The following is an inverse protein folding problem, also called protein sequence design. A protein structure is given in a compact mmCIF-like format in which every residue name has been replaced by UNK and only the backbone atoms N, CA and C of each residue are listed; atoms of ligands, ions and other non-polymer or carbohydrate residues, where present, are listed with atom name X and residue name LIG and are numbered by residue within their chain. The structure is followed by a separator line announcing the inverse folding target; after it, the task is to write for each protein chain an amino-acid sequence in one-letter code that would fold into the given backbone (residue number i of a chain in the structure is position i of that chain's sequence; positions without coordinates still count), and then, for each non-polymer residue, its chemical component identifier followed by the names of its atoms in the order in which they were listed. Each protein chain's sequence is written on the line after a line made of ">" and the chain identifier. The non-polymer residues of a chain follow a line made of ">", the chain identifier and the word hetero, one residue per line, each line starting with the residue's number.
data_IF_965985872976
#
_entry.id   IF_965985872976
#
_cell.length_a   1.000
_cell.length_b   1.000
_cell.length_c   1.000
_cell.angle_alpha   90.00
_cell.angle_beta   90.00
_cell.angle_gamma   90.00
#
_symmetry.space_group_name_H-M   'P 1'
#
loop_
_entity.id
_entity.type
_entity.pdbx_description
1 polymer ?
#
# COMPACT_ATOMS: atom_id res chain seq x y z
N UNK A 1 -12.42 5.51 8.98
CA UNK A 1 -13.58 4.04 8.74
C UNK A 1 -12.24 2.99 7.77
N UNK A 2 -12.22 1.86 8.24
CA UNK A 2 -11.77 1.14 8.17
C UNK A 2 -12.54 -0.18 8.50
N UNK A 3 -12.52 -1.54 7.27
CA UNK A 3 -13.64 -2.47 6.99
C UNK A 3 -12.22 -3.00 6.37
N UNK A 4 -12.68 -4.68 6.82
CA UNK A 4 -11.67 -5.82 6.04
C UNK A 4 -12.54 -6.87 6.37
N UNK A 5 -12.82 -7.78 4.70
CA UNK A 5 -13.05 -8.95 4.99
C UNK A 5 -12.51 -9.90 4.10
N UNK A 6 -12.87 -11.08 4.16
CA UNK A 6 -12.68 -12.40 3.55
C UNK A 6 -11.22 -13.23 4.04
N UNK A 7 -11.18 -14.32 3.23
CA UNK A 7 -10.13 -15.49 4.04
C UNK A 7 -9.13 -15.25 3.53
N UNK A 8 -7.71 -15.44 3.84
CA UNK A 8 -6.19 -15.49 3.27
C UNK A 8 -6.06 -15.55 2.13
N UNK A 9 -6.70 -16.30 1.29
CA UNK A 9 -6.91 -16.59 -0.23
C UNK A 9 -7.26 -15.50 -1.01
N UNK A 10 -8.51 -14.86 -0.68
CA UNK A 10 -8.45 -13.55 -1.37
C UNK A 10 -9.17 -12.20 -0.33
N UNK A 11 -8.58 -11.40 0.24
CA UNK A 11 -8.45 -10.21 1.58
C UNK A 11 -9.08 -9.18 0.82
N UNK A 12 -10.06 -7.88 1.19
CA UNK A 12 -9.91 -6.83 0.65
C UNK A 12 -10.38 -6.41 2.18
N UNK A 13 -9.45 -4.75 2.27
CA UNK A 13 -9.17 -3.98 3.24
C UNK A 13 -9.93 -2.68 2.56
N UNK A 14 -10.96 -2.31 2.87
CA UNK A 14 -11.64 -0.45 2.75
C UNK A 14 -11.05 0.34 3.75
N UNK A 15 -10.65 1.48 3.40
CA UNK A 15 -10.47 2.48 4.05
C UNK A 15 -11.13 3.82 3.85
N UNK A 16 -11.65 4.81 4.26
CA UNK A 16 -12.20 6.04 4.26
C UNK A 16 -11.85 7.56 5.32
N UNK A 17 -11.47 7.91 4.89
CA UNK A 17 -11.16 9.24 5.34
C UNK A 17 -11.83 10.66 5.24
N UNK A 18 -12.48 11.18 6.19
CA UNK A 18 -12.39 12.29 5.53
C UNK A 18 -11.44 13.43 6.42
N UNK A 19 -10.74 14.57 5.67
CA UNK A 19 -10.40 15.91 6.06
C UNK A 19 -11.05 16.82 5.92
N UNK A 20 -11.10 17.74 7.34
CA UNK A 20 -12.22 19.04 7.39
C UNK A 20 -10.87 20.01 7.65
N UNK A 21 -11.08 20.97 6.87
CA UNK A 21 -10.37 22.50 7.25
C UNK A 21 -10.29 22.85 9.09
N UNK A 22 -11.46 22.35 9.43
CA UNK A 22 -11.12 22.62 11.26
C UNK A 22 -10.06 21.99 11.77
N UNK A 23 -9.24 20.49 11.68
CA UNK A 23 -8.25 20.01 11.73
C UNK A 23 -6.65 20.82 11.58
N UNK A 24 -6.88 21.65 10.89
CA UNK A 24 -5.07 22.23 10.56
C UNK A 24 -5.23 23.90 9.83
N UNK A 25 -5.33 24.70 10.94
CA UNK A 25 -5.28 26.13 10.76
C UNK A 25 -4.33 26.79 9.55
N UNK A 26 -3.88 25.64 8.89
CA UNK A 26 -2.27 26.19 8.12
C UNK A 26 -2.26 25.48 6.47
N UNK A 27 -3.47 24.45 6.23
CA UNK A 27 -4.35 23.64 5.27
C UNK A 27 -5.25 25.14 4.43
N UNK A 28 -4.20 25.58 3.26
CA UNK A 28 -5.53 25.76 2.09
C UNK A 28 -6.18 24.98 1.39
N UNK A 29 -6.35 23.59 1.52
CA UNK A 29 -7.16 22.53 1.31
C UNK A 29 -8.39 22.35 1.83
N UNK A 30 -9.28 23.06 0.96
CA UNK A 30 -10.87 22.34 1.54
C UNK A 30 -10.99 21.11 2.05
N UNK A 31 -11.84 20.86 2.39
CA UNK A 31 -12.57 19.52 2.73
C UNK A 31 -12.49 18.09 1.57
N UNK A 32 -11.93 16.97 2.43
CA UNK A 32 -10.98 15.71 1.37
C UNK A 32 -11.91 14.90 1.90
N UNK A 33 -12.73 13.81 0.69
CA UNK A 33 -12.47 12.99 1.11
C UNK A 33 -11.81 11.87 0.28
N UNK A 34 -10.79 11.02 1.06
CA UNK A 34 -10.06 9.95 0.34
C UNK A 34 -10.80 8.69 0.89
N UNK A 35 -11.02 7.81 -0.12
CA UNK A 35 -10.90 6.36 0.06
C UNK A 35 -9.91 5.42 -0.57
N UNK A 36 -9.71 4.49 0.05
CA UNK A 36 -8.43 3.97 -0.11
C UNK A 36 -8.81 2.47 -0.49
N UNK A 37 -8.50 1.29 -1.18
CA UNK A 37 -8.92 0.04 -1.08
C UNK A 37 -7.18 -1.09 -1.24
N UNK A 38 -7.83 -2.14 -0.92
CA UNK A 38 -6.22 -2.69 -1.39
C UNK A 38 -7.09 -4.58 -1.12
N UNK A 39 -6.65 -5.16 -1.81
CA UNK A 39 -7.17 -6.59 -2.58
C UNK A 39 -5.83 -7.17 -1.98
N UNK A 40 -5.64 -7.90 -1.73
CA UNK A 40 -4.72 -9.30 -1.09
C UNK A 40 -4.87 -10.84 -1.15
N UNK A 41 -4.44 -11.41 -1.65
CA UNK A 41 -4.39 -12.83 -1.78
C UNK A 41 -2.55 -13.50 -1.40
N UNK A 42 -3.11 -14.52 -0.73
CA UNK A 42 -2.02 -15.99 -0.58
C UNK A 42 -2.67 -16.78 -1.24
N UNK A 43 -2.55 -16.83 -2.78
CA UNK A 43 -2.79 -17.98 -3.74
C UNK A 43 -2.30 -19.50 -3.84
N UNK A 44 -1.03 -19.50 -3.05
CA UNK A 44 -0.32 -20.45 -2.91
C UNK A 44 0.18 -20.44 -1.35
N UNK A 45 0.86 -21.38 -0.92
CA UNK A 45 1.80 -21.14 0.32
C UNK A 45 3.14 -20.42 0.24
N UNK A 46 3.72 -20.48 -0.61
CA UNK A 46 4.89 -19.84 -0.69
C UNK A 46 4.67 -18.06 -1.25
N UNK A 47 3.46 -17.91 -2.35
CA UNK A 47 3.03 -16.73 -2.83
C UNK A 47 1.87 -16.45 -2.51
N UNK A 48 2.23 -14.61 -2.25
CA UNK A 48 0.86 -13.79 -2.14
C UNK A 48 1.22 -12.53 -3.09
N UNK A 49 0.29 -11.56 -3.14
CA UNK A 49 0.33 -10.69 -4.17
C UNK A 49 -1.01 -9.70 -3.76
N UNK A 50 -0.93 -8.52 -3.72
CA UNK A 50 -1.84 -7.45 -3.76
C UNK A 50 -1.91 -6.68 -5.24
N UNK A 51 -3.07 -5.69 -4.85
CA UNK A 51 -3.23 -4.79 -5.81
C UNK A 51 -3.99 -3.88 -4.92
N UNK A 52 -3.58 -2.19 -5.03
CA UNK A 52 -4.05 -1.55 -3.69
C UNK A 52 -4.24 -0.23 -4.70
N UNK A 53 -5.06 0.81 -4.17
CA UNK A 53 -5.55 2.04 -4.94
C UNK A 53 -6.05 3.13 -3.93
N UNK A 54 -5.71 4.52 -4.13
CA UNK A 54 -6.74 5.65 -2.88
C UNK A 54 -6.96 6.76 -4.17
N UNK A 55 -7.98 6.91 -4.16
CA UNK A 55 -8.68 8.10 -4.70
C UNK A 55 -9.37 9.03 -4.18
N UNK A 56 -9.47 9.93 -4.13
CA UNK A 56 -10.18 11.41 -3.62
C UNK A 56 -11.72 11.76 -4.40
N UNK A 57 -12.74 11.23 -3.32
CA UNK A 57 -13.81 11.41 -4.20
C UNK A 57 -14.31 12.68 -4.16
N UNK A 58 -13.85 13.93 -3.57
CA UNK A 58 -14.53 14.98 -3.84
C UNK A 58 -13.53 15.70 -4.71
N UNK A 59 -12.73 15.74 -5.35
CA UNK A 59 -11.82 15.88 -6.60
C UNK A 59 -11.97 14.72 -7.73
N UNK A 60 -12.86 13.80 -7.73
CA UNK A 60 -12.77 12.96 -8.64
C UNK A 60 -11.56 12.39 -9.35
N UNK A 61 -10.36 12.18 -8.13
CA UNK A 61 -8.79 11.79 -8.58
C UNK A 61 -8.50 10.69 -8.09
N UNK A 62 -7.85 9.93 -8.81
CA UNK A 62 -6.75 8.66 -8.29
C UNK A 62 -5.68 9.52 -7.55
N UNK A 63 -5.08 9.12 -6.26
CA UNK A 63 -4.36 9.51 -5.64
C UNK A 63 -2.83 8.50 -5.76
N UNK A 64 -2.81 6.77 -5.83
CA UNK A 64 -2.05 6.47 -6.08
C UNK A 64 -2.45 4.75 -6.97
N UNK A 65 -2.01 4.30 -7.17
CA UNK A 65 -2.15 2.66 -7.25
C UNK A 65 -1.07 1.87 -7.67
N UNK A 66 -1.23 0.57 -7.25
CA UNK A 66 -0.10 -0.14 -7.03
C UNK A 66 -0.34 -1.75 -7.00
N UNK A 67 0.44 -2.39 -7.10
CA UNK A 67 0.41 -4.18 -7.26
C UNK A 67 1.85 -4.71 -7.01
N UNK A 68 1.67 -5.11 -6.12
CA UNK A 68 2.73 -6.49 -5.44
C UNK A 68 2.63 -7.89 -5.53
N UNK A 69 3.84 -8.56 -5.56
CA UNK A 69 4.22 -9.95 -5.19
C UNK A 69 5.27 -10.40 -4.39
N UNK A 70 4.98 -11.11 -3.42
CA UNK A 70 5.78 -11.33 -2.47
C UNK A 70 5.73 -13.18 -2.51
N UNK A 71 6.81 -13.37 -2.56
CA UNK A 71 7.63 -15.10 -2.61
C UNK A 71 8.24 -15.02 -1.02
N UNK A 72 7.61 -16.34 -0.02
CA UNK A 72 8.39 -16.18 1.25
C UNK A 72 8.68 -17.87 1.58
N UNK A 73 9.85 -17.92 1.88
CA UNK A 73 9.94 -19.35 2.57
C UNK A 73 10.43 -19.40 3.42
N UNK A 74 11.32 -20.40 4.09
CA UNK A 74 11.82 -20.64 5.29
C UNK A 74 13.27 -20.28 5.45
N UNK A 75 13.74 -19.40 4.45
CA UNK A 75 15.29 -19.33 4.14
C UNK A 75 14.92 -17.60 3.94
N UNK A 76 14.29 -17.11 2.95
CA UNK A 76 14.18 -15.68 2.31
C UNK A 76 12.93 -15.49 2.16
N UNK A 77 12.62 -13.91 1.82
CA UNK A 77 11.30 -13.58 1.75
C UNK A 77 12.04 -12.42 0.29
N UNK A 78 11.48 -12.74 -0.46
CA UNK A 78 11.10 -12.15 -1.75
C UNK A 78 10.35 -10.95 -2.12
N UNK A 79 10.31 -9.48 -2.29
CA UNK A 79 9.37 -8.52 -2.43
C UNK A 79 9.46 -7.87 -3.85
N UNK A 80 8.52 -7.82 -4.39
CA UNK A 80 8.57 -6.70 -5.70
C UNK A 80 7.20 -6.38 -5.68
N UNK A 81 7.53 -4.72 -5.92
CA UNK A 81 6.41 -3.96 -6.40
C UNK A 81 6.82 -2.41 -7.14
N UNK A 82 5.24 -2.52 -7.72
CA UNK A 82 5.11 -0.94 -8.11
C UNK A 82 4.28 -0.07 -8.62
N UNK A 83 4.14 0.96 -7.68
CA UNK A 83 3.79 1.90 -7.14
C UNK A 83 3.40 2.95 -7.98
N UNK A 84 2.51 3.87 -8.56
CA UNK A 84 2.29 5.18 -8.53
C UNK A 84 1.56 6.26 -8.14
N UNK A 85 2.33 6.93 -7.42
CA UNK A 85 1.54 7.97 -7.11
C UNK A 85 1.51 9.36 -8.16
N UNK A 86 -0.02 9.82 -7.96
CA UNK A 86 -0.37 10.95 -8.73
C UNK A 86 -0.93 12.07 -8.25
N UNK A 87 -0.05 12.68 -6.81
CA UNK A 87 0.28 14.03 -6.31
C UNK A 87 0.28 14.91 -7.29
N UNK A 88 -0.07 15.54 -8.02
CA UNK A 88 0.42 16.90 -8.50
C UNK A 88 0.34 18.12 -7.81
N UNK A 89 1.60 18.09 -6.73
CA UNK A 89 1.65 19.70 -6.77
C UNK A 89 2.74 20.54 -7.98
N UNK A 90 2.37 21.43 -8.16
CA UNK A 90 2.60 21.88 -9.57
C UNK A 90 4.31 22.32 -9.60
N UNK A 91 5.04 21.27 -8.37
CA UNK A 91 6.61 20.89 -8.79
C UNK A 91 6.73 19.46 -8.71
N UNK A 92 5.62 18.58 -8.43
CA UNK A 92 5.90 17.10 -8.60
C UNK A 92 5.73 16.56 -9.72
N UNK A 93 6.52 15.88 -10.35
CA UNK A 93 5.65 15.04 -11.55
C UNK A 93 5.17 13.44 -10.78
N UNK A 94 4.46 12.76 -11.31
CA UNK A 94 3.88 11.67 -10.90
C UNK A 94 4.70 10.63 -11.04
N UNK A 95 5.38 10.04 -10.08
CA UNK A 95 6.30 9.35 -10.10
C UNK A 95 6.14 7.99 -9.64
N UNK A 96 7.07 6.98 -10.67
CA UNK A 96 6.85 5.23 -10.62
C UNK A 96 7.62 5.13 -9.37
N UNK A 97 7.21 4.14 -8.55
CA UNK A 97 7.99 3.90 -7.38
C UNK A 97 7.93 2.63 -7.43
N UNK A 98 9.53 1.66 -7.55
CA UNK A 98 9.58 0.31 -8.17
C UNK A 98 10.60 0.12 -6.99
N UNK A 99 9.81 -1.06 -6.41
CA UNK A 99 10.83 -1.69 -5.11
C UNK A 99 10.75 -3.00 -5.08
N UNK A 100 11.87 -3.68 -4.98
CA UNK A 100 12.68 -5.14 -5.25
C UNK A 100 13.19 -5.26 -3.85
N UNK A 101 13.25 -6.30 -2.99
CA UNK A 101 13.18 -6.55 -1.29
C UNK A 101 13.89 -7.93 -1.36
N UNK A 102 14.82 -8.34 -0.54
CA UNK A 102 15.11 -9.58 0.12
C UNK A 102 15.64 -9.46 1.30
N UNK A 103 14.75 -10.13 1.80
CA UNK A 103 15.30 -10.81 3.69
C UNK A 103 15.74 -11.68 3.59
N UNK A 104 16.70 -11.86 4.71
CA UNK A 104 16.59 -13.44 5.08
C UNK A 104 16.47 -13.69 6.35
N UNK A 105 16.10 -14.60 7.00
CA UNK A 105 15.18 -15.13 7.96
C UNK A 105 16.52 -15.94 8.82
N UNK A 106 17.77 -16.81 8.56
CA UNK A 106 18.52 -17.37 9.50
C UNK A 106 20.13 -16.68 9.07
N UNK A 107 19.97 -15.72 8.79
CA UNK A 107 20.81 -15.03 9.19
C UNK A 107 21.25 -13.71 11.09
N UNK A 108 20.57 -15.14 12.12
CA UNK A 108 21.19 -14.72 13.01
C UNK A 108 22.35 -15.16 13.34
N UNK A 109 23.66 -14.22 13.52
CA UNK A 109 24.67 -14.66 14.05
C UNK A 109 24.70 -15.42 15.13
N UNK A 110 24.85 -16.55 15.19
CA UNK A 110 25.74 -18.32 16.00
C UNK A 110 27.07 -17.08 16.34
N UNK A 111 26.79 -16.56 17.57
CA UNK A 111 27.16 -15.99 18.81
C UNK A 111 27.23 -17.38 19.55
N UNK A 112 27.93 -17.89 19.40
CA UNK A 112 27.93 -18.77 21.01
C UNK A 112 28.34 -20.22 20.83
N UNK A 113 29.63 -20.81 20.77
CA UNK A 113 30.69 -20.90 21.53
C UNK A 113 30.97 -22.09 22.09
#
# INVERSE_FOLDING_TARGET
>A
MLVAAGPPLLHLDLSYAFLSDEADPNTEFGDREEIAGKLSSQFTDYWSGFIAGRHDIESDRTLSYGIGVEYEDECFDIRASIEREEYQDQERNPDWKILFSVGLKNLGLDTGG
#
